data_IF_402911016916
#
_entry.id   IF_402911016916
#
_cell.length_a   1.000
_cell.length_b   1.000
_cell.length_c   1.000
_cell.angle_alpha   90.00
_cell.angle_beta   90.00
_cell.angle_gamma   90.00
#
_symmetry.space_group_name_H-M   'P 1'
#
loop_
_entity.id
_entity.type
_entity.pdbx_description
1 polymer ?
#
# COMPACT_ATOMS: atom_id res chain seq x y z
N UNK A 1 24.42 0.79 -41.80
CA UNK A 1 23.95 1.58 -40.54
C UNK A 1 22.77 1.73 -39.53
N UNK A 2 21.77 0.43 -39.83
CA UNK A 2 20.76 0.54 -39.16
C UNK A 2 20.16 -0.11 -37.90
N UNK A 3 21.34 -1.22 -38.00
CA UNK A 3 21.56 -2.47 -36.79
C UNK A 3 22.27 -2.03 -35.39
N UNK A 4 22.71 -0.98 -35.62
CA UNK A 4 23.67 -1.05 -34.49
C UNK A 4 23.07 0.03 -33.72
N UNK A 5 22.40 1.56 -34.44
CA UNK A 5 21.38 2.03 -33.71
C UNK A 5 20.13 1.25 -33.20
N UNK A 6 19.59 -0.20 -33.65
CA UNK A 6 18.17 -0.73 -33.21
C UNK A 6 18.88 -1.49 -31.45
N UNK A 7 20.44 -1.89 -31.95
CA UNK A 7 21.13 -2.70 -30.67
C UNK A 7 21.48 -1.48 -29.20
N UNK A 8 22.30 -0.44 -29.61
CA UNK A 8 21.71 0.80 -28.79
C UNK A 8 20.54 1.17 -27.63
N UNK A 9 19.00 1.36 -28.67
CA UNK A 9 18.07 1.25 -28.11
C UNK A 9 17.44 0.42 -27.59
N UNK A 10 17.72 -1.02 -27.88
CA UNK A 10 17.30 -2.22 -27.15
C UNK A 10 18.42 -2.36 -26.01
N UNK A 11 19.49 -1.97 -25.73
CA UNK A 11 20.04 -1.85 -24.43
C UNK A 11 19.83 -0.95 -23.38
N UNK A 12 19.59 -0.36 -23.95
CA UNK A 12 18.77 1.54 -23.33
C UNK A 12 17.61 0.97 -22.42
N UNK A 13 16.44 0.41 -23.77
CA UNK A 13 15.16 -0.18 -23.15
C UNK A 13 15.44 -1.38 -21.65
N UNK A 14 16.29 -1.94 -21.91
CA UNK A 14 16.38 -3.24 -21.01
C UNK A 14 17.32 -2.33 -20.21
N UNK A 15 17.81 -1.52 -20.23
CA UNK A 15 18.67 -0.92 -18.40
C UNK A 15 17.67 -0.25 -17.72
N UNK A 16 16.67 0.53 -18.85
CA UNK A 16 15.69 1.04 -18.08
C UNK A 16 14.71 0.31 -17.57
N UNK A 17 14.24 -0.70 -17.79
CA UNK A 17 13.40 -1.80 -17.46
C UNK A 17 14.00 -2.63 -16.07
N UNK A 18 15.24 -3.05 -16.28
CA UNK A 18 15.85 -3.36 -14.51
C UNK A 18 15.80 -2.78 -13.50
N UNK A 19 15.78 -1.29 -14.23
CA UNK A 19 15.58 -0.08 -12.90
C UNK A 19 14.74 0.60 -12.25
N UNK A 20 13.60 -0.33 -12.70
CA UNK A 20 11.77 0.00 -12.52
C UNK A 20 11.42 -0.91 -11.02
N UNK A 21 12.53 -1.45 -10.43
CA UNK A 21 12.43 -2.24 -9.28
C UNK A 21 11.74 -1.38 -8.37
N UNK A 22 10.30 -1.90 -7.76
CA UNK A 22 9.96 -0.42 -6.46
C UNK A 22 10.51 -0.90 -5.48
N UNK A 23 11.55 -0.20 -4.81
CA UNK A 23 12.13 -0.54 -3.54
C UNK A 23 11.56 -0.33 -2.25
N UNK A 24 10.75 -0.65 -1.55
CA UNK A 24 9.86 -0.69 -0.61
C UNK A 24 10.74 -0.51 0.66
N UNK A 25 10.52 0.07 1.52
CA UNK A 25 10.99 0.71 3.22
C UNK A 25 11.09 -0.82 3.82
N UNK A 26 12.13 -0.95 4.34
CA UNK A 26 12.04 -2.00 5.79
C UNK A 26 11.38 -2.02 6.87
N UNK A 27 11.31 -1.08 7.31
CA UNK A 27 9.71 -0.39 8.13
C UNK A 27 9.71 0.59 7.90
N UNK A 28 7.70 1.16 8.19
CA UNK A 28 7.37 2.12 7.98
C UNK A 28 6.26 2.48 8.66
N UNK A 29 6.07 3.81 9.65
CA UNK A 29 4.86 4.10 10.16
C UNK A 29 3.94 4.65 9.50
N UNK A 30 2.22 3.85 9.82
CA UNK A 30 1.33 4.29 9.32
C UNK A 30 0.72 5.44 10.19
N UNK A 31 0.18 6.48 10.40
CA UNK A 31 -0.39 7.33 11.20
C UNK A 31 -2.43 7.27 10.77
N UNK A 32 -3.14 7.02 11.14
CA UNK A 32 -4.55 6.62 11.64
C UNK A 32 -5.03 7.66 12.15
N UNK A 33 -5.64 8.89 11.71
CA UNK A 33 -6.47 9.86 12.58
C UNK A 33 -7.84 9.06 12.28
N UNK A 34 -8.37 9.16 14.00
CA UNK A 34 -10.15 8.81 13.97
C UNK A 34 -11.01 9.56 14.41
N UNK A 35 -12.01 10.01 13.85
CA UNK A 35 -13.18 10.90 14.06
C UNK A 35 -14.37 10.36 15.66
N UNK A 36 -13.46 9.61 16.11
CA UNK A 36 -14.00 8.53 17.68
C UNK A 36 -13.88 9.40 18.77
N UNK A 37 -15.08 9.88 19.20
CA UNK A 37 -15.63 10.55 20.28
C UNK A 37 -14.11 10.39 21.58
N UNK A 38 -14.14 11.24 21.98
CA UNK A 38 -12.53 10.78 23.36
C UNK A 38 -11.64 10.15 23.13
N UNK A 39 -11.39 9.86 21.79
CA UNK A 39 -9.96 9.67 20.91
C UNK A 39 -9.07 10.89 20.81
N UNK A 40 -7.81 10.72 21.96
CA UNK A 40 -6.88 11.65 22.59
C UNK A 40 -5.43 11.80 21.57
N UNK A 41 -5.15 10.35 21.12
CA UNK A 41 -4.29 10.12 20.30
C UNK A 41 -4.57 9.24 19.10
N UNK A 42 -3.68 9.11 17.66
CA UNK A 42 -3.82 8.76 16.49
C UNK A 42 -3.71 7.44 16.68
N UNK A 43 -3.72 6.24 16.22
CA UNK A 43 -3.30 4.76 16.15
C UNK A 43 -2.07 4.78 14.96
N UNK A 44 -1.22 4.70 15.27
CA UNK A 44 0.34 4.68 14.65
C UNK A 44 0.80 3.04 15.16
N UNK A 45 0.78 2.36 13.62
CA UNK A 45 1.34 1.47 13.19
C UNK A 45 2.44 1.23 12.86
N UNK A 46 3.48 0.57 13.50
CA UNK A 46 4.48 0.21 13.08
C UNK A 46 4.76 -0.71 12.16
N UNK A 47 4.90 -1.06 10.79
CA UNK A 47 5.10 -2.02 9.97
C UNK A 47 6.69 -2.71 9.37
N UNK A 48 6.55 -4.00 10.01
CA UNK A 48 8.58 -4.63 9.46
C UNK A 48 7.78 -5.49 8.14
N UNK A 49 8.79 -4.91 6.94
CA UNK A 49 8.79 -5.54 5.73
C UNK A 49 8.77 -6.87 5.97
N UNK A 50 9.97 -7.26 6.59
CA UNK A 50 10.60 -8.75 6.36
C UNK A 50 9.53 -9.90 7.41
N UNK A 51 8.18 -9.43 7.65
CA UNK A 51 7.39 -10.11 8.72
C UNK A 51 6.42 -10.52 7.66
N UNK A 52 5.52 -9.90 7.06
CA UNK A 52 4.98 -10.04 5.54
C UNK A 52 5.27 -9.06 4.35
N UNK A 53 6.06 -10.05 3.58
CA UNK A 53 6.83 -8.96 2.62
C UNK A 53 5.38 -8.40 1.53
N UNK A 54 5.06 -9.10 0.97
CA UNK A 54 3.87 -9.42 0.42
C UNK A 54 2.83 -8.58 0.29
N UNK A 55 2.54 -8.26 1.96
CA UNK A 55 1.15 -7.70 2.92
C UNK A 55 1.76 -6.30 3.04
N UNK A 56 2.92 -6.27 3.40
CA UNK A 56 3.83 -4.79 3.72
C UNK A 56 3.76 -3.88 2.47
N UNK A 57 4.32 -4.67 1.75
CA UNK A 57 4.68 -3.94 0.39
C UNK A 57 3.02 -3.57 -0.23
N UNK A 58 1.82 -4.02 -0.45
CA UNK A 58 0.84 -4.38 -0.81
C UNK A 58 -0.01 -2.67 -0.01
N UNK A 59 0.29 -3.13 1.53
CA UNK A 59 -0.10 -2.06 2.51
C UNK A 59 0.45 -0.50 2.21
N UNK A 60 1.73 -0.43 1.89
CA UNK A 60 2.37 -0.03 1.77
C UNK A 60 1.91 1.11 -0.10
N UNK A 61 1.59 0.34 -0.92
CA UNK A 61 1.33 0.71 -2.08
C UNK A 61 -0.38 1.49 -1.96
N UNK A 62 -1.27 0.88 -0.90
CA UNK A 62 -2.75 1.09 -0.72
C UNK A 62 -2.52 2.64 0.26
N UNK A 63 -1.88 3.03 1.06
CA UNK A 63 -1.15 3.82 1.51
C UNK A 63 -1.01 5.14 0.78
N UNK A 64 -0.56 4.96 -0.22
CA UNK A 64 0.24 5.99 -1.08
C UNK A 64 -0.68 5.96 -2.22
N UNK A 65 -1.12 5.57 -2.39
CA UNK A 65 -2.57 5.52 -3.33
C UNK A 65 -3.77 6.47 -3.14
N UNK A 66 -3.63 7.07 -1.73
CA UNK A 66 -4.30 7.87 -0.98
C UNK A 66 -5.89 7.38 -0.89
N UNK A 67 -5.99 5.59 -0.39
CA UNK A 67 -7.36 5.11 0.01
C UNK A 67 -7.52 5.34 0.94
N UNK A 68 -7.16 6.02 2.02
CA UNK A 68 -7.41 6.11 3.66
C UNK A 68 -7.92 7.68 3.63
N UNK A 69 -7.93 8.55 2.16
CA UNK A 69 -8.29 9.74 2.58
C UNK A 69 -9.65 9.95 2.42
N UNK A 70 -10.48 9.20 1.82
CA UNK A 70 -12.10 9.40 2.41
C UNK A 70 -12.28 8.57 3.58
N UNK A 71 -12.84 8.69 4.65
CA UNK A 71 -13.03 7.78 6.21
C UNK A 71 -13.74 6.39 5.89
N UNK A 72 -12.77 5.38 6.35
CA UNK A 72 -12.65 3.79 6.44
C UNK A 72 -13.59 4.07 7.49
N UNK A 73 -14.69 3.44 8.01
CA UNK A 73 -15.56 3.35 9.21
C UNK A 73 -14.78 1.54 9.46
N UNK A 74 -15.00 1.87 10.95
CA UNK A 74 -14.62 0.69 11.63
C UNK A 74 -16.51 -0.13 11.42
N UNK A 75 -16.39 -1.35 10.75
CA UNK A 75 -17.93 -1.71 10.36
C UNK A 75 -17.71 -3.11 11.21
N UNK A 76 -16.63 -3.34 12.23
CA UNK A 76 -16.58 -4.64 13.03
C UNK A 76 -16.19 -4.48 14.41
N UNK A 77 -16.64 -3.95 15.61
CA UNK A 77 -16.26 -4.14 16.71
C UNK A 77 -16.93 -4.87 17.70
N UNK A 78 -15.48 -6.28 18.06
CA UNK A 78 -16.05 -6.71 19.32
C UNK A 78 -15.12 -6.45 20.45
N UNK A 79 -16.14 -5.95 21.71
CA UNK A 79 -15.33 -5.55 23.21
C UNK A 79 -14.08 -6.61 23.24
N UNK A 80 -13.21 -5.91 23.95
CA UNK A 80 -12.21 -7.16 24.54
C UNK A 80 -11.21 -8.52 23.47
N UNK A 81 -11.47 -7.72 22.29
CA UNK A 81 -10.83 -8.82 21.23
C UNK A 81 -10.22 -8.05 20.19
N UNK A 82 -11.09 -7.19 18.81
CA UNK A 82 -10.34 -6.63 17.62
C UNK A 82 -11.58 -5.98 17.74
N UNK A 83 -11.03 -4.62 16.98
CA UNK A 83 -11.74 -3.93 15.90
C UNK A 83 -11.62 -4.06 13.77
N UNK A 84 -12.56 -4.12 13.34
CA UNK A 84 -11.80 -4.30 12.02
C UNK A 84 -12.12 -3.08 10.83
N UNK A 85 -11.30 -2.57 10.15
CA UNK A 85 -11.54 -1.75 9.18
C UNK A 85 -11.21 -1.64 8.08
N UNK A 86 -10.52 -0.94 6.96
CA UNK A 86 -10.28 -1.08 5.95
C UNK A 86 -10.99 -1.04 4.36
N UNK A 87 -12.23 -1.02 4.34
CA UNK A 87 -13.07 -0.35 3.64
C UNK A 87 -13.33 0.99 3.20
N UNK A 88 -12.89 1.19 2.20
CA UNK A 88 -13.18 3.10 1.84
C UNK A 88 -14.40 3.44 1.78
N UNK A 89 -15.21 4.41 2.27
CA UNK A 89 -16.08 5.22 1.69
C UNK A 89 -15.96 5.40 0.58
N UNK A 90 -14.84 5.56 -0.44
CA UNK A 90 -15.02 5.69 -1.82
C UNK A 90 -15.26 4.44 -2.51
N UNK A 91 -16.07 3.72 -3.17
CA UNK A 91 -16.39 2.31 -3.76
C UNK A 91 -15.43 2.24 -5.00
N UNK A 92 -14.85 3.22 -5.74
CA UNK A 92 -13.77 3.23 -6.78
C UNK A 92 -12.92 3.00 -6.11
N UNK A 93 -12.21 3.39 -4.71
CA UNK A 93 -10.67 2.99 -4.24
C UNK A 93 -11.19 1.59 -3.82
N UNK A 94 -12.18 0.75 -3.52
CA UNK A 94 -12.14 -0.41 -3.54
C UNK A 94 -11.86 -1.30 -4.21
N UNK A 95 -12.45 -0.74 -5.60
CA UNK A 95 -11.97 -1.64 -6.83
C UNK A 95 -10.39 -1.25 -7.55
N UNK A 96 -9.93 -0.60 -6.68
CA UNK A 96 -8.42 -0.67 -7.14
C UNK A 96 -7.57 -1.75 -6.48
N UNK A 97 -8.68 -2.35 -5.47
CA UNK A 97 -7.14 -3.20 -4.60
C UNK A 97 -8.35 -4.24 -4.07
N UNK A 98 -9.16 -4.96 -5.01
CA UNK A 98 -10.31 -5.65 -5.04
C UNK A 98 -8.94 -7.54 -5.53
N UNK A 99 -8.10 -7.28 -5.69
CA UNK A 99 -7.79 -8.63 -5.84
C UNK A 99 -6.93 -9.63 -4.66
N UNK A 100 -7.03 -10.32 -4.50
CA UNK A 100 -6.33 -11.09 -3.51
C UNK A 100 -4.43 -10.95 -3.69
N UNK A 101 -4.10 -10.78 -2.68
CA UNK A 101 -2.49 -10.61 -2.32
C UNK A 101 -2.44 -12.68 -1.94
N UNK A 102 -1.55 -13.07 -2.68
CA UNK A 102 -1.32 -14.55 -2.68
C UNK A 102 -0.48 -14.75 -0.86
N UNK A 103 -1.13 -15.84 -0.52
CA UNK A 103 -1.10 -16.33 0.71
C UNK A 103 0.75 -16.82 0.79
#
# INVERSE_FOLDING_TARGET
MSNLNLLLVVIFLLTIVNGLAQSYPETYCIRFDTDVKGASNPIIINITQKWAPLGANHLFDVINSQFYHVPSAFFRVVPKFVVQFGISGDPAQNKLWDKPIKD
#
